data_IF_933442081641
#
_entry.id   IF_933442081641
#
_cell.length_a   1.000
_cell.length_b   1.000
_cell.length_c   1.000
_cell.angle_alpha   90.00
_cell.angle_beta   90.00
_cell.angle_gamma   90.00
#
_symmetry.space_group_name_H-M   'P 1'
#
loop_
_entity.id
_entity.type
_entity.pdbx_description
1 polymer ?
#
# COMPACT_ATOMS: atom_id res chain seq x y z
N UNK A 1 59.40 27.37 51.10
CA UNK A 1 58.43 28.51 50.50
C UNK A 1 57.96 27.41 49.50
N UNK A 2 56.32 26.47 50.16
CA UNK A 2 56.24 25.14 49.57
C UNK A 2 54.98 25.58 48.78
N UNK A 3 55.00 25.50 47.94
CA UNK A 3 53.62 25.40 46.73
C UNK A 3 53.01 24.08 46.66
N UNK A 4 51.48 23.62 47.02
CA UNK A 4 51.10 22.95 46.66
C UNK A 4 50.77 22.30 45.43
N UNK A 5 50.88 21.12 44.52
CA UNK A 5 50.48 20.65 43.64
C UNK A 5 48.98 20.00 43.45
N UNK A 6 48.07 21.31 42.97
CA UNK A 6 46.79 20.02 43.01
C UNK A 6 47.40 19.27 41.93
N UNK A 7 46.07 17.99 42.06
CA UNK A 7 45.92 16.68 41.38
C UNK A 7 44.48 16.93 40.58
N UNK A 8 44.58 16.76 38.99
CA UNK A 8 43.63 17.38 38.39
C UNK A 8 42.75 15.74 38.21
N UNK A 9 41.49 15.76 38.92
CA UNK A 9 40.61 14.58 38.81
C UNK A 9 40.53 13.95 37.29
N UNK A 10 40.90 13.10 36.57
CA UNK A 10 40.59 12.31 36.01
C UNK A 10 39.08 11.48 35.88
N UNK A 11 38.10 12.05 35.59
CA UNK A 11 36.52 11.25 35.67
C UNK A 11 35.92 11.41 34.65
N UNK A 12 36.56 12.83 33.45
CA UNK A 12 35.26 12.67 32.56
C UNK A 12 35.02 12.01 31.11
N UNK A 13 36.26 10.79 31.42
CA UNK A 13 36.24 9.90 30.02
C UNK A 13 35.24 9.12 30.06
N UNK A 14 34.01 8.49 30.81
CA UNK A 14 33.42 7.41 31.17
C UNK A 14 31.96 8.04 30.19
N UNK A 15 31.23 8.81 30.06
CA UNK A 15 29.95 9.50 29.45
C UNK A 15 30.08 9.49 27.94
N UNK A 16 30.42 9.48 27.34
CA UNK A 16 30.67 9.85 26.19
C UNK A 16 30.46 9.15 24.93
N UNK A 17 30.64 7.59 25.38
CA UNK A 17 30.78 6.65 24.65
C UNK A 17 29.01 5.83 24.64
N UNK A 18 28.56 6.18 25.82
CA UNK A 18 27.08 5.65 25.71
C UNK A 18 25.70 6.01 24.56
N UNK A 19 25.97 7.44 24.05
CA UNK A 19 25.09 8.33 22.84
C UNK A 19 25.15 8.15 21.34
N UNK A 20 25.94 6.97 21.18
CA UNK A 20 26.23 7.11 19.95
C UNK A 20 25.62 5.57 19.32
N UNK A 21 25.21 4.57 19.44
CA UNK A 21 24.28 3.49 19.62
C UNK A 21 22.67 3.49 19.50
N UNK A 22 22.01 4.54 19.47
CA UNK A 22 20.50 5.08 19.28
C UNK A 22 20.35 5.39 18.05
N UNK A 23 20.85 5.62 16.81
CA UNK A 23 20.53 6.14 15.82
C UNK A 23 20.31 5.22 14.40
N UNK A 24 20.49 3.90 14.33
CA UNK A 24 20.21 3.03 13.45
C UNK A 24 19.48 2.32 13.24
N UNK A 25 18.56 2.20 13.99
CA UNK A 25 17.09 1.50 14.08
C UNK A 25 15.75 2.03 13.32
N UNK A 26 15.99 3.05 12.46
CA UNK A 26 15.05 3.52 11.38
C UNK A 26 14.85 3.09 10.21
N UNK A 27 15.69 2.03 9.48
CA UNK A 27 16.06 1.86 7.95
C UNK A 27 15.71 0.24 7.66
N UNK A 28 15.89 -0.23 8.66
CA UNK A 28 16.10 -1.74 8.17
C UNK A 28 15.10 -2.90 8.23
N UNK A 29 13.69 -2.40 8.23
CA UNK A 29 12.45 -2.88 8.79
C UNK A 29 11.51 -3.09 7.33
N UNK A 30 12.05 -2.84 6.01
CA UNK A 30 11.57 -2.94 4.65
C UNK A 30 12.48 -4.05 4.08
N UNK A 31 14.11 -3.77 3.72
CA UNK A 31 14.71 -4.62 3.21
C UNK A 31 14.48 -6.70 3.42
N UNK A 32 14.00 -6.92 4.79
CA UNK A 32 14.05 -8.02 5.08
C UNK A 32 12.44 -9.14 4.81
N UNK A 33 11.43 -8.16 4.18
CA UNK A 33 9.79 -8.67 4.03
C UNK A 33 10.32 -9.77 3.32
N UNK A 34 9.32 -11.20 3.43
CA UNK A 34 9.19 -12.04 2.49
C UNK A 34 8.31 -11.42 1.49
N UNK A 35 7.96 -12.40 0.13
CA UNK A 35 7.23 -11.82 -0.92
C UNK A 35 5.65 -12.82 -0.43
N UNK A 36 5.13 -11.92 -0.66
CA UNK A 36 3.20 -12.73 -0.15
C UNK A 36 3.03 -13.59 -1.35
N UNK A 37 3.88 -14.34 -2.27
CA UNK A 37 4.05 -15.75 -2.49
C UNK A 37 4.03 -16.54 -1.66
N UNK A 38 5.24 -16.20 -0.73
CA UNK A 38 5.93 -17.16 0.17
C UNK A 38 4.87 -17.09 1.42
N UNK A 39 4.83 -16.31 1.37
CA UNK A 39 3.60 -15.95 2.93
C UNK A 39 2.41 -16.70 2.92
N UNK A 40 1.56 -16.38 2.13
CA UNK A 40 0.07 -17.12 1.90
C UNK A 40 0.74 -18.53 0.95
N UNK A 41 0.06 -19.72 1.07
CA UNK A 41 0.49 -20.82 0.84
C UNK A 41 -1.05 -21.51 0.60
N UNK A 42 -2.10 -20.95 1.08
CA UNK A 42 -3.23 -21.76 0.76
C UNK A 42 -4.59 -20.78 0.58
N UNK A 43 -5.55 -20.47 0.00
CA UNK A 43 -6.74 -19.92 -0.22
C UNK A 43 -7.75 -20.34 1.21
N UNK A 44 -7.46 -20.79 2.15
CA UNK A 44 -7.51 -21.05 3.81
C UNK A 44 -6.88 -20.07 4.37
N UNK A 45 -5.71 -19.48 4.00
CA UNK A 45 -5.06 -18.48 5.29
C UNK A 45 -6.08 -17.15 4.92
N UNK A 46 -5.63 -16.58 6.72
CA UNK A 46 -6.57 -15.97 6.94
C UNK A 46 -6.07 -14.49 6.14
N UNK A 47 -7.24 -14.19 5.21
CA UNK A 47 -7.12 -13.26 4.12
C UNK A 47 -7.85 -11.78 4.81
N UNK A 48 -8.54 -12.35 5.91
CA UNK A 48 -9.14 -10.72 6.16
C UNK A 48 -10.41 -10.35 5.61
N UNK A 49 -10.76 -11.40 3.87
CA UNK A 49 -11.72 -11.22 3.15
C UNK A 49 -12.28 -12.48 2.93
N UNK A 50 -13.65 -11.71 2.41
CA UNK A 50 -14.36 -13.17 1.91
C UNK A 50 -14.63 -12.86 0.53
N UNK A 51 -14.11 -14.12 -0.65
CA UNK A 51 -14.22 -13.96 -2.17
C UNK A 51 -15.59 -14.51 -2.19
N UNK A 52 -16.33 -13.43 -3.03
CA UNK A 52 -17.59 -13.11 -3.19
C UNK A 52 -18.32 -14.10 -4.61
N UNK A 53 -16.99 -14.11 -5.48
CA UNK A 53 -17.53 -14.63 -6.78
C UNK A 53 -17.48 -13.39 -7.93
N UNK A 54 -17.21 -13.53 -8.70
CA UNK A 54 -17.26 -12.51 -10.12
C UNK A 54 -16.55 -11.56 -9.97
N UNK A 55 -15.39 -11.91 -9.53
CA UNK A 55 -14.22 -11.17 -9.28
C UNK A 55 -14.39 -10.27 -8.34
N UNK A 56 -15.07 -10.28 -7.53
CA UNK A 56 -14.81 -9.35 -6.08
C UNK A 56 -14.50 -9.95 -4.65
N UNK A 57 -14.22 -9.48 -3.48
CA UNK A 57 -14.26 -9.83 -2.53
C UNK A 57 -14.54 -8.60 -1.42
N UNK A 58 -14.99 -9.09 -0.11
CA UNK A 58 -15.67 -8.24 0.91
C UNK A 58 -14.28 -8.30 1.89
N UNK A 59 -13.60 -7.27 2.38
CA UNK A 59 -12.75 -7.16 3.52
C UNK A 59 -13.72 -7.07 4.91
N UNK A 60 -13.61 -8.33 5.38
CA UNK A 60 -14.58 -8.66 6.27
C UNK A 60 -14.43 -7.10 7.33
N UNK A 61 -12.97 -6.51 8.11
CA UNK A 61 -13.37 -5.95 9.02
C UNK A 61 -13.51 -4.05 8.76
N UNK A 62 -13.56 -3.65 7.45
CA UNK A 62 -14.19 -2.17 7.20
C UNK A 62 -15.52 -2.55 6.28
N UNK A 63 -15.83 -3.84 5.98
CA UNK A 63 -17.41 -4.23 5.26
C UNK A 63 -17.44 -3.39 3.90
N UNK A 64 -16.00 -3.01 3.59
CA UNK A 64 -15.17 -2.75 1.76
C UNK A 64 -15.30 -3.85 0.82
N UNK A 65 -16.38 -3.83 0.05
CA UNK A 65 -16.22 -4.41 -0.98
C UNK A 65 -15.08 -3.88 -2.20
N UNK A 66 -14.08 -5.37 -2.90
CA UNK A 66 -13.50 -4.16 -3.53
C UNK A 66 -13.48 -5.32 -4.94
N UNK A 67 -12.52 -4.69 -6.02
CA UNK A 67 -12.34 -5.96 -7.46
C UNK A 67 -11.18 -6.66 -6.76
N UNK A 68 -11.23 -7.68 -7.40
CA UNK A 68 -9.90 -8.74 -7.33
C UNK A 68 -9.52 -8.60 -8.46
N UNK A 69 -9.14 -7.85 -9.38
CA UNK A 69 -8.35 -7.65 -10.51
C UNK A 69 -8.32 -5.89 -10.80
N UNK A 70 -7.34 -5.65 -11.58
CA UNK A 70 -6.80 -4.25 -12.05
C UNK A 70 -8.60 -3.66 -12.82
N UNK A 71 -9.06 -2.68 -12.97
CA UNK A 71 -10.16 -2.32 -14.06
C UNK A 71 -9.36 -2.40 -14.95
N UNK A 72 -10.12 -2.64 -16.12
CA UNK A 72 -9.54 -4.13 -17.46
C UNK A 72 -9.41 -5.40 -17.95
N UNK A 73 -9.32 -6.03 -16.60
CA UNK A 73 -8.79 -7.30 -16.69
C UNK A 73 -10.05 -8.17 -16.05
N UNK A 74 -10.26 -9.42 -16.03
CA UNK A 74 -11.71 -10.34 -15.58
C UNK A 74 -10.88 -11.55 -14.85
N UNK A 75 -11.13 -11.68 -14.20
CA UNK A 75 -11.13 -12.99 -12.86
C UNK A 75 -11.74 -14.40 -13.88
N UNK A 76 -10.99 -15.51 -14.57
CA UNK A 76 -10.37 -16.45 -15.06
C UNK A 76 -9.93 -17.01 -14.53
N UNK A 77 -10.60 -18.38 -14.06
CA UNK A 77 -9.90 -19.72 -13.01
C UNK A 77 -8.60 -18.91 -12.06
N UNK A 78 -9.19 -17.87 -11.76
CA UNK A 78 -8.17 -17.36 -10.55
C UNK A 78 -7.28 -17.02 -10.86
N UNK A 79 -7.37 -16.18 -12.03
CA UNK A 79 -6.06 -15.29 -12.62
C UNK A 79 -6.81 -14.47 -13.12
N UNK A 80 -6.38 -12.87 -13.06
CA UNK A 80 -6.43 -11.87 -13.58
C UNK A 80 -6.38 -11.98 -15.11
N UNK A 81 -6.92 -11.88 -16.05
CA UNK A 81 -6.65 -12.12 -17.75
C UNK A 81 -6.85 -10.51 -18.52
N UNK A 82 -6.14 -10.43 -19.41
CA UNK A 82 -6.13 -9.21 -19.86
C UNK A 82 -5.37 -7.76 -19.69
N UNK A 83 -5.57 -6.80 -19.72
CA UNK A 83 -4.36 -5.84 -19.50
C UNK A 83 -5.43 -5.06 -18.47
N UNK A 84 -4.77 -4.51 -17.44
CA UNK A 84 -5.07 -3.71 -16.89
C UNK A 84 -5.03 -2.18 -17.48
N UNK A 85 -6.20 -1.46 -17.50
CA UNK A 85 -6.44 -0.57 -17.70
C UNK A 85 -6.07 1.24 -16.71
N UNK A 86 -4.90 1.51 -17.69
CA UNK A 86 -4.16 2.39 -17.16
C UNK A 86 -5.17 3.82 -17.79
N UNK A 87 -5.11 4.79 -16.89
CA UNK A 87 -5.71 5.89 -16.94
C UNK A 87 -4.93 7.22 -16.22
N UNK A 88 -4.89 8.19 -16.49
CA UNK A 88 -4.64 9.36 -15.57
C UNK A 88 -5.94 9.95 -14.59
N UNK A 89 -5.52 10.46 -13.25
CA UNK A 89 -6.63 10.59 -12.42
C UNK A 89 -7.82 10.64 -12.98
N UNK A 90 -8.30 12.16 -13.19
CA UNK A 90 -9.59 12.42 -13.62
C UNK A 90 -10.32 11.53 -14.88
N UNK A 91 -9.86 10.91 -15.57
CA UNK A 91 -10.60 9.40 -16.59
C UNK A 91 -10.88 8.63 -15.38
N UNK A 92 -10.02 8.28 -14.62
CA UNK A 92 -10.24 7.01 -13.97
C UNK A 92 -11.24 7.27 -12.73
N UNK A 93 -11.54 8.11 -12.16
CA UNK A 93 -12.63 9.23 -11.28
C UNK A 93 -13.74 9.13 -12.55
N UNK A 94 -13.87 9.32 -13.52
CA UNK A 94 -15.10 9.74 -14.86
C UNK A 94 -15.47 8.07 -14.86
N UNK A 95 -14.46 7.18 -15.01
CA UNK A 95 -14.46 5.38 -15.23
C UNK A 95 -15.60 5.46 -14.22
N UNK A 96 -15.22 5.41 -12.82
CA UNK A 96 -15.72 5.34 -11.62
C UNK A 96 -17.13 5.18 -11.24
N UNK A 97 -17.15 6.46 -11.81
CA UNK A 97 -18.70 7.07 -12.17
C UNK A 97 -19.39 6.40 -13.09
N UNK A 98 -19.28 6.35 -14.18
CA UNK A 98 -19.96 5.30 -14.97
C UNK A 98 -20.19 4.16 -14.74
N UNK A 99 -19.06 3.42 -14.04
CA UNK A 99 -19.41 2.21 -13.38
C UNK A 99 -20.50 2.03 -12.41
N UNK A 100 -20.29 3.19 -11.50
CA UNK A 100 -21.42 3.27 -10.59
C UNK A 100 -22.93 3.33 -10.98
N UNK A 101 -23.35 4.29 -12.02
CA UNK A 101 -24.70 4.78 -12.79
C UNK A 101 -24.90 3.47 -13.75
N UNK A 102 -23.60 2.98 -14.50
CA UNK A 102 -24.19 1.62 -15.05
C UNK A 102 -24.44 0.66 -14.36
N UNK A 103 -24.17 0.52 -13.17
CA UNK A 103 -24.18 -0.65 -12.22
C UNK A 103 -25.36 -0.57 -11.21
N UNK A 104 -25.89 0.95 -11.10
CA UNK A 104 -26.72 1.18 -10.07
C UNK A 104 -26.18 1.15 -8.90
N UNK A 105 -24.97 0.45 -8.78
CA UNK A 105 -24.26 0.50 -7.37
C UNK A 105 -23.24 1.57 -7.06
N UNK A 106 -22.74 1.64 -5.40
CA UNK A 106 -21.78 3.17 -5.06
C UNK A 106 -20.13 2.77 -5.59
N UNK A 107 -20.07 2.35 -7.04
CA UNK A 107 -18.23 1.84 -7.38
C UNK A 107 -17.32 3.24 -7.52
N UNK A 108 -16.35 2.80 -6.81
CA UNK A 108 -15.83 4.19 -6.46
C UNK A 108 -14.30 3.37 -6.63
N UNK A 109 -13.55 4.82 -7.21
CA UNK A 109 -11.89 4.37 -6.05
C UNK A 109 -11.68 4.32 -4.62
N UNK A 110 -10.57 3.30 -4.34
CA UNK A 110 -10.62 3.72 -2.77
C UNK A 110 -10.09 5.05 -2.25
N UNK A 111 -10.27 5.21 -0.98
CA UNK A 111 -9.92 6.46 -0.32
C UNK A 111 -7.99 6.01 -0.20
N UNK A 112 -7.45 6.97 0.28
CA UNK A 112 -6.03 6.85 0.87
C UNK A 112 -6.16 6.09 2.31
N UNK A 113 -6.60 5.96 2.60
CA UNK A 113 -7.26 5.26 3.87
C UNK A 113 -7.53 3.83 3.99
N UNK A 114 -8.65 3.66 2.64
CA UNK A 114 -8.86 2.51 2.30
C UNK A 114 -7.74 1.83 1.97
N UNK A 115 -6.97 1.90 0.93
CA UNK A 115 -5.89 1.08 -0.08
C UNK A 115 -5.02 0.53 1.46
N UNK A 116 -4.79 1.23 2.07
CA UNK A 116 -3.97 0.33 3.09
C UNK A 116 -4.73 -1.01 3.96
N UNK A 117 -5.82 -0.86 3.88
CA UNK A 117 -6.72 -1.96 4.67
C UNK A 117 -7.01 -3.27 3.43
N UNK A 118 -6.47 -2.86 2.28
CA UNK A 118 -6.84 -3.99 0.81
C UNK A 118 -5.33 -4.65 0.83
N UNK A 119 -4.55 -3.46 1.40
CA UNK A 119 -2.91 -4.01 1.09
C UNK A 119 -2.27 -4.68 2.75
N UNK A 120 -1.27 -5.75 1.96
CA UNK A 120 -0.31 -6.68 3.31
C UNK A 120 0.70 -5.46 3.93
N UNK A 121 1.01 -5.66 5.14
CA UNK A 121 2.01 -4.86 5.69
C UNK A 121 3.34 -5.80 6.13
N UNK A 122 2.95 -7.38 5.77
CA UNK A 122 3.80 -7.70 6.13
C UNK A 122 4.77 -8.93 5.59
N UNK A 123 4.47 -8.76 4.32
CA UNK A 123 5.21 -9.32 3.03
C UNK A 123 4.98 -8.22 1.62
N UNK A 124 5.60 -8.20 0.62
CA UNK A 124 5.82 -7.44 -0.25
C UNK A 124 6.00 -8.18 -1.94
N UNK A 125 6.02 -7.75 -2.58
CA UNK A 125 6.15 -7.93 -4.47
C UNK A 125 5.47 -8.89 -4.79
N UNK A 126 3.44 -8.34 -4.89
CA UNK A 126 3.09 -7.17 -4.35
C UNK A 126 2.95 -7.16 -2.70
N UNK A 127 2.70 -6.56 -2.04
CA UNK A 127 2.07 -6.06 -0.94
C UNK A 127 0.73 -6.62 -0.82
N UNK A 128 0.03 -8.04 -1.01
CA UNK A 128 -1.47 -8.61 -1.34
C UNK A 128 -1.41 -9.75 -1.11
N UNK A 129 -2.38 -10.24 -0.73
CA UNK A 129 -2.87 -11.73 -0.29
C UNK A 129 -3.08 -11.82 -1.98
N UNK A 130 -2.17 -12.73 -2.63
CA UNK A 130 -2.35 -13.35 -4.07
C UNK A 130 -3.87 -13.96 -4.15
N UNK A 131 -4.38 -14.94 -3.26
CA UNK A 131 -5.76 -15.35 -3.33
C UNK A 131 -6.94 -14.79 -3.05
N UNK A 132 -6.57 -13.39 -3.40
CA UNK A 132 -7.62 -12.10 -3.18
C UNK A 132 -7.16 -11.50 -4.42
N UNK A 133 -6.32 -10.81 -4.49
CA UNK A 133 -5.70 -10.13 -5.68
C UNK A 133 -4.88 -10.88 -6.32
N UNK A 134 -5.43 -11.77 -7.38
CA UNK A 134 -4.72 -12.39 -8.08
C UNK A 134 -3.69 -11.63 -9.31
N UNK A 135 -2.16 -12.13 -9.45
CA UNK A 135 -1.77 -10.89 -10.56
C UNK A 135 -1.60 -9.84 -10.43
N UNK A 136 -2.08 -9.37 -9.53
CA UNK A 136 -1.63 -8.13 -8.80
C UNK A 136 -0.62 -7.04 -9.46
N UNK A 137 -0.23 -6.06 -10.10
CA UNK A 137 0.33 -5.87 -11.15
C UNK A 137 1.62 -5.04 -9.55
N UNK A 138 2.87 -4.87 -9.36
CA UNK A 138 4.07 -3.85 -8.97
C UNK A 138 3.58 -2.62 -9.38
N UNK A 139 2.78 -1.93 -9.26
CA UNK A 139 2.91 -0.30 -9.86
C UNK A 139 1.92 0.95 -8.54
N UNK A 140 1.96 1.71 -8.94
CA UNK A 140 1.23 2.52 -8.80
C UNK A 140 -0.26 2.51 -8.76
N UNK A 141 -1.44 2.23 -8.00
CA UNK A 141 -2.52 2.41 -7.93
C UNK A 141 -3.54 3.53 -7.58
N UNK A 142 -3.86 4.30 -8.39
CA UNK A 142 -4.75 5.61 -8.24
C UNK A 142 -5.77 5.22 -6.76
N UNK A 143 -6.00 6.31 -5.96
CA UNK A 143 -6.97 6.44 -5.00
C UNK A 143 -7.37 7.71 -5.17
N UNK A 144 -8.89 7.29 -4.86
CA UNK A 144 -9.61 8.79 -4.71
C UNK A 144 -9.49 10.17 -4.11
N UNK A 145 -8.24 10.25 -3.46
CA UNK A 145 -7.90 11.26 -2.47
C UNK A 145 -6.69 12.04 -3.13
N UNK A 146 -7.19 13.05 -3.13
CA UNK A 146 -6.04 14.74 -3.44
C UNK A 146 -4.83 14.44 -2.66
N UNK A 147 -3.92 15.14 -3.24
CA UNK A 147 -2.20 15.02 -2.44
C UNK A 147 -2.17 16.79 -2.06
N UNK A 148 -0.27 17.20 -1.16
CA UNK A 148 -0.59 18.62 -1.53
C UNK A 148 -0.23 18.72 -2.59
N UNK A 149 -0.91 20.42 -2.57
CA UNK A 149 -0.70 20.70 -4.18
C UNK A 149 -1.84 20.55 -5.20
N UNK A 150 -3.16 20.54 -4.55
CA UNK A 150 -4.53 19.81 -5.65
C UNK A 150 -4.74 19.60 -6.86
N UNK A 151 -4.01 20.76 -7.38
CA UNK A 151 -3.89 21.03 -8.70
C UNK A 151 -2.85 20.04 -9.62
N UNK A 152 -2.11 19.05 -8.76
CA UNK A 152 -0.93 18.61 -9.78
C UNK A 152 -0.88 17.12 -9.14
N UNK A 153 -1.17 17.05 -7.86
CA UNK A 153 -0.82 15.65 -7.52
C UNK A 153 -2.02 15.08 -6.69
N UNK A 154 -2.42 13.70 -6.72
CA UNK A 154 -2.43 12.86 -6.22
C UNK A 154 -2.48 11.44 -5.31
N UNK A 155 -3.41 11.03 -4.59
CA UNK A 155 -2.81 9.41 -3.79
C UNK A 155 -2.29 8.71 -4.76
N UNK A 156 -1.40 7.78 -4.32
CA UNK A 156 -2.04 6.66 -4.90
C UNK A 156 -0.88 5.39 -3.95
N UNK A 157 -1.16 4.32 -4.04
CA UNK A 157 -0.90 3.00 -3.67
C UNK A 157 0.00 2.14 -4.13
N UNK A 158 1.67 2.14 -3.85
CA UNK A 158 2.48 1.58 -4.53
C UNK A 158 2.53 -0.05 -4.18
N UNK A 159 2.31 -0.46 -4.36
CA UNK A 159 1.82 -2.09 -4.77
C UNK A 159 3.02 -2.99 -4.05
N UNK A 160 4.00 -2.94 -4.48
CA UNK A 160 5.63 -3.61 -3.94
C UNK A 160 5.18 -3.92 -2.53
N UNK A 161 4.82 -2.53 -1.65
CA UNK A 161 5.03 -2.71 -0.03
C UNK A 161 3.85 -2.03 0.32
N UNK A 162 3.09 -1.50 -0.02
CA UNK A 162 1.59 -1.45 0.18
C UNK A 162 1.48 0.42 0.82
N UNK A 163 2.02 0.91 0.24
CA UNK A 163 2.59 2.16 0.79
C UNK A 163 1.49 3.07 -0.27
N UNK A 164 1.35 4.10 0.80
CA UNK A 164 0.09 4.72 0.24
C UNK A 164 1.13 6.30 -0.08
N UNK A 165 1.71 7.20 -0.97
CA UNK A 165 2.07 8.49 -1.33
C UNK A 165 1.05 9.40 -1.90
N UNK A 166 1.24 10.55 -1.82
CA UNK A 166 0.27 12.01 -2.24
C UNK A 166 1.24 12.82 -3.15
N UNK A 167 2.21 12.40 -3.85
CA UNK A 167 3.02 12.79 -4.40
C UNK A 167 2.51 12.55 -6.23
N UNK A 168 1.83 11.83 -6.58
CA UNK A 168 1.57 11.33 -8.07
C UNK A 168 1.19 12.37 -8.57
N UNK A 169 2.00 12.48 -9.65
CA UNK A 169 0.99 13.74 -10.70
C UNK A 169 -0.16 12.81 -11.89
N UNK A 170 -1.03 13.83 -11.60
CA UNK A 170 -2.42 13.14 -12.03
C UNK A 170 -2.61 13.18 -13.40
N UNK A 171 -2.23 13.36 -14.26
CA UNK A 171 -1.86 13.10 -15.58
C UNK A 171 -1.17 11.76 -15.83
N UNK A 172 -0.52 11.10 -15.32
CA UNK A 172 0.01 9.98 -15.55
C UNK A 172 -0.52 8.66 -15.44
N UNK A 173 -0.60 7.81 -16.36
CA UNK A 173 -1.84 6.83 -16.64
C UNK A 173 -1.26 5.85 -15.62
N UNK A 174 -2.11 5.07 -14.52
CA UNK A 174 -1.86 3.95 -13.32
C UNK A 174 -3.04 3.06 -13.84
N UNK A 175 -2.77 2.26 -13.56
CA UNK A 175 -3.79 1.31 -12.71
C UNK A 175 -4.69 1.70 -11.25
N UNK A 176 -5.88 0.70 -11.38
CA UNK A 176 -6.76 1.45 -10.13
C UNK A 176 -7.90 0.03 -9.93
N UNK A 177 -8.55 -0.11 -8.62
CA UNK A 177 -9.34 -0.95 -8.45
C UNK A 177 -10.66 -0.17 -7.90
N UNK A 178 -11.72 -0.60 -8.13
CA UNK A 178 -13.07 -0.30 -7.98
C UNK A 178 -13.34 -0.94 -6.22
N UNK A 179 -14.12 -0.05 -5.57
CA UNK A 179 -14.40 -0.34 -4.11
C UNK A 179 -16.07 0.23 -3.98
N UNK A 180 -17.03 -0.66 -2.91
CA UNK A 180 -17.99 -0.22 -2.70
C UNK A 180 -18.01 -0.29 -1.55
N UNK A 181 -18.93 0.30 -0.74
CA UNK A 181 -20.06 0.06 0.70
C UNK A 181 -21.02 -0.93 0.36
#
# INVERSE_FOLDING_TARGET
MYLPTRRVSTSWRRSFLVFLTLLTVGCADQRNKPECGDVFKSRLDESGFDVLGRGIALHKKSSLTVTQCAVGQKLVNYRCRGEALKLNWDDAMAYAAEVAEKTGESWRLPTKAEMPKLLETKCINPAANPFVFPDLEVANFWTKSKGLHQEIFRCSAYTYQGRVFCRQARDIPQPFLLVKE
#
